data_IF_305339179893
#
_entry.id   IF_305339179893
#
_cell.length_a   1.000
_cell.length_b   1.000
_cell.length_c   1.000
_cell.angle_alpha   90.00
_cell.angle_beta   90.00
_cell.angle_gamma   90.00
#
_symmetry.space_group_name_H-M   'P 1'
#
loop_
_entity.id
_entity.type
_entity.pdbx_description
1 polymer ?
#
# COMPACT_ATOMS: atom_id res chain seq x y z
N UNK A 1 0.16 17.89 -7.66
CA UNK A 1 -1.06 16.43 -7.17
C UNK A 1 -0.08 15.53 -5.31
N UNK A 2 -1.04 15.98 -4.41
CA UNK A 2 -0.41 15.64 -3.09
C UNK A 2 -0.37 14.05 -3.17
N UNK A 3 0.99 13.93 -3.49
CA UNK A 3 1.99 12.80 -2.14
C UNK A 3 1.06 12.17 -1.72
N UNK A 4 0.81 10.66 -2.17
CA UNK A 4 0.60 9.50 -0.92
C UNK A 4 -0.51 9.63 0.02
N UNK A 5 -1.79 9.63 -0.39
CA UNK A 5 -2.82 9.77 0.38
C UNK A 5 -2.67 8.53 0.73
N UNK A 6 -3.48 8.03 2.12
CA UNK A 6 -3.57 6.79 2.98
C UNK A 6 -4.76 6.05 2.30
N UNK A 7 -4.47 4.82 1.48
CA UNK A 7 -5.99 4.50 1.23
C UNK A 7 -6.30 3.10 2.14
N UNK A 8 -7.63 3.01 1.84
CA UNK A 8 -7.92 1.55 2.37
C UNK A 8 -8.14 0.57 1.21
N UNK A 9 -7.64 -0.72 1.36
CA UNK A 9 -7.56 -1.93 0.52
C UNK A 9 -8.34 -3.33 1.18
N UNK A 10 -8.62 -3.80 0.15
CA UNK A 10 -8.92 -5.74 0.47
C UNK A 10 -9.04 -6.39 -0.75
N UNK A 11 -8.51 -7.15 -0.14
CA UNK A 11 -8.59 -8.48 -1.20
C UNK A 11 -10.09 -9.53 -2.30
N UNK A 12 -11.26 -8.23 -1.86
CA UNK A 12 -12.26 -8.70 -1.93
C UNK A 12 -12.68 -9.42 -1.14
N UNK A 13 -12.27 -9.98 0.03
CA UNK A 13 -12.85 -11.23 1.17
C UNK A 13 -12.09 -10.81 1.99
N UNK A 14 -12.39 -10.42 3.16
CA UNK A 14 -11.14 -10.31 4.29
C UNK A 14 -11.35 -8.90 5.29
N UNK A 15 -10.05 -8.72 5.69
CA UNK A 15 -10.22 -7.71 6.37
C UNK A 15 -9.41 -6.49 5.65
N UNK A 16 -9.92 -5.18 5.91
CA UNK A 16 -9.72 -4.03 5.10
C UNK A 16 -8.22 -3.62 5.65
N UNK A 17 -7.61 -3.38 4.69
CA UNK A 17 -5.90 -3.01 5.47
C UNK A 17 -5.48 -1.39 4.61
N UNK A 18 -4.99 -0.69 5.59
CA UNK A 18 -4.60 0.74 4.93
C UNK A 18 -2.90 0.32 4.55
N UNK A 19 -2.97 1.52 3.46
CA UNK A 19 -1.96 0.87 2.04
C UNK A 19 -1.46 2.69 1.56
N UNK A 20 -0.34 2.88 0.83
CA UNK A 20 -0.18 3.86 -0.05
C UNK A 20 0.05 3.55 -1.46
N UNK A 21 -0.68 3.56 -2.71
CA UNK A 21 0.22 3.78 -4.44
C UNK A 21 1.29 4.88 -4.05
N UNK A 22 2.28 3.84 -4.14
CA UNK A 22 3.61 4.94 -5.04
C UNK A 22 4.02 5.05 -6.44
N UNK A 23 3.02 4.13 -7.19
CA UNK A 23 2.84 4.06 -8.57
C UNK A 23 1.68 3.33 -8.91
N UNK A 24 0.84 4.61 -10.18
CA UNK A 24 -0.56 4.73 -10.23
C UNK A 24 -0.35 3.75 -11.88
N UNK A 25 0.49 3.41 -12.21
CA UNK A 25 0.62 2.78 -13.43
C UNK A 25 0.70 0.92 -13.31
N UNK A 26 -0.37 0.70 -14.03
CA UNK A 26 -0.71 -0.85 -14.08
C UNK A 26 0.01 -1.66 -14.19
N UNK A 27 1.67 -1.77 -14.38
CA UNK A 27 1.99 -2.43 -15.15
C UNK A 27 3.20 -3.43 -14.23
N UNK A 28 2.93 -3.77 -12.48
CA UNK A 28 3.50 -4.74 -11.65
C UNK A 28 2.57 -5.83 -10.96
N UNK A 29 4.00 -6.77 -11.35
CA UNK A 29 3.31 -8.22 -11.12
C UNK A 29 4.02 -8.66 -9.99
N UNK A 30 3.45 -9.88 -9.00
CA UNK A 30 3.66 -10.77 -8.07
C UNK A 30 5.00 -11.50 -8.92
N UNK A 31 6.41 -11.59 -8.02
CA UNK A 31 7.23 -12.44 -8.91
C UNK A 31 7.06 -13.71 -8.33
N UNK A 32 7.23 -14.39 -8.97
CA UNK A 32 7.52 -16.11 -8.79
C UNK A 32 8.44 -16.01 -7.69
N UNK A 33 7.74 -16.82 -6.28
CA UNK A 33 7.95 -16.25 -5.19
C UNK A 33 9.43 -17.17 -5.23
N UNK A 34 10.21 -16.66 -3.95
CA UNK A 34 10.22 -15.30 -3.17
C UNK A 34 10.60 -14.17 -3.82
N UNK A 35 10.20 -12.86 -3.72
CA UNK A 35 10.95 -11.68 -4.65
C UNK A 35 10.33 -10.23 -4.27
N UNK A 36 10.77 -8.93 -4.87
CA UNK A 36 10.02 -8.04 -4.73
C UNK A 36 9.05 -8.08 -6.25
N UNK A 37 7.79 -6.92 -6.51
CA UNK A 37 6.71 -6.76 -7.62
C UNK A 37 7.99 -6.77 -8.46
N UNK A 38 7.98 -6.53 -9.81
CA UNK A 38 8.92 -6.43 -10.99
C UNK A 38 7.39 -5.36 -12.15
N UNK A 39 8.55 -4.61 -12.61
CA UNK A 39 8.02 -4.41 -13.40
C UNK A 39 7.65 -4.49 -15.06
N UNK A 40 6.66 -4.75 -15.54
CA UNK A 40 6.12 -5.61 -16.69
C UNK A 40 6.05 -4.63 -18.12
N UNK A 41 5.89 -4.64 -19.07
CA UNK A 41 5.31 -4.13 -20.51
C UNK A 41 3.86 -3.82 -20.26
N UNK A 42 3.06 -4.72 -19.71
CA UNK A 42 1.56 -4.95 -19.91
C UNK A 42 1.08 -4.38 -18.83
N UNK A 43 -0.09 -3.58 -18.90
CA UNK A 43 -0.93 -2.68 -18.06
C UNK A 43 -1.70 -3.25 -17.08
N UNK A 44 -2.21 -4.31 -17.54
CA UNK A 44 -3.28 -5.42 -17.37
C UNK A 44 -3.06 -5.99 -15.82
N UNK A 45 -1.82 -5.53 -15.09
CA UNK A 45 -1.23 -6.33 -13.54
C UNK A 45 -1.89 -5.32 -12.28
N UNK A 46 -1.01 -4.99 -11.87
CA UNK A 46 -1.21 -4.45 -10.33
C UNK A 46 -0.44 -2.64 -10.37
N UNK A 47 -0.90 -2.29 -9.38
CA UNK A 47 -0.06 -1.06 -8.57
C UNK A 47 0.99 -1.16 -7.65
N UNK A 48 2.23 -0.40 -7.56
CA UNK A 48 3.28 -0.46 -6.62
C UNK A 48 2.33 0.26 -5.55
N UNK A 49 2.31 -0.86 -4.36
CA UNK A 49 1.95 0.09 -2.90
C UNK A 49 2.68 -0.50 -1.80
N UNK A 50 3.01 0.43 -0.83
CA UNK A 50 3.12 -0.17 0.86
C UNK A 50 1.77 -0.46 1.32
N UNK A 51 2.09 -1.51 1.95
CA UNK A 51 1.06 -1.77 2.94
C UNK A 51 1.83 -2.33 4.14
N UNK A 52 1.14 -1.48 5.33
CA UNK A 52 0.84 -1.99 6.93
C UNK A 52 0.58 -3.64 7.12
N UNK A 53 1.19 -4.39 7.82
CA UNK A 53 1.26 -5.84 7.93
C UNK A 53 1.24 -5.67 9.77
N UNK A 54 1.16 -4.81 10.39
CA UNK A 54 1.19 -4.88 11.78
C UNK A 54 0.38 -5.90 12.45
N UNK A 55 -0.18 -5.89 13.52
CA UNK A 55 -1.18 -6.63 14.43
C UNK A 55 -2.52 -5.30 14.53
N UNK A 56 -3.14 -6.19 14.38
CA UNK A 56 -4.71 -5.08 15.01
C UNK A 56 -4.87 -4.10 15.96
N UNK A 57 -4.03 -4.40 17.13
CA UNK A 57 -4.16 -3.59 18.20
C UNK A 57 -3.18 -1.98 18.13
N UNK A 58 -2.30 -2.01 16.84
CA UNK A 58 -1.01 -1.12 16.62
C UNK A 58 -1.49 -0.25 15.57
N UNK A 59 -2.95 -0.42 14.51
CA UNK A 59 -3.34 0.05 13.28
C UNK A 59 -3.29 1.81 13.57
N UNK A 60 -3.33 1.86 15.22
CA UNK A 60 -3.38 3.77 14.92
C UNK A 60 -1.64 4.02 14.61
N UNK A 61 -0.74 3.70 13.97
CA UNK A 61 0.90 3.88 14.15
C UNK A 61 0.95 3.51 12.13
N UNK A 62 -0.13 3.02 11.80
CA UNK A 62 0.24 2.58 10.13
C UNK A 62 -0.10 3.77 9.63
N UNK A 63 -0.81 4.95 9.44
CA UNK A 63 -0.64 6.03 9.04
C UNK A 63 0.37 6.85 8.51
N UNK A 64 1.21 6.84 10.18
CA UNK A 64 2.48 7.45 10.14
C UNK A 64 3.34 7.19 9.38
N UNK A 65 3.52 5.24 9.67
CA UNK A 65 4.42 4.75 9.14
C UNK A 65 4.50 4.81 7.68
N UNK A 66 3.48 4.52 7.74
CA UNK A 66 3.38 4.82 5.69
C UNK A 66 3.67 5.68 5.15
N UNK A 67 2.83 6.97 5.85
CA UNK A 67 3.32 8.28 5.31
C UNK A 67 4.97 8.81 4.92
N UNK A 68 5.75 8.38 6.13
CA UNK A 68 7.09 8.03 6.28
C UNK A 68 7.63 7.65 5.33
N UNK A 69 7.22 6.24 5.13
CA UNK A 69 8.07 5.53 4.12
C UNK A 69 8.11 5.79 2.64
N UNK A 70 6.58 6.40 2.55
CA UNK A 70 6.12 6.75 1.41
C UNK A 70 6.82 7.80 0.94
N UNK A 71 7.23 9.05 1.63
CA UNK A 71 8.18 10.08 1.37
C UNK A 71 9.84 9.94 1.63
N UNK A 72 10.02 8.39 1.44
CA UNK A 72 10.99 8.55 1.22
C UNK A 72 11.37 7.05 -0.34
N UNK A 73 9.91 7.18 -0.70
CA UNK A 73 10.08 6.41 -1.69
C UNK A 73 10.72 6.76 -2.83
N UNK A 74 12.04 5.71 -3.91
CA UNK A 74 11.94 6.42 -5.37
C UNK A 74 11.09 6.74 -5.80
N UNK A 75 11.66 7.78 -6.98
CA UNK A 75 10.57 8.48 -8.19
C UNK A 75 10.49 7.32 -9.18
N UNK A 76 9.40 7.28 -9.82
CA UNK A 76 8.64 6.24 -10.44
C UNK A 76 8.79 7.24 -11.70
N UNK A 77 9.46 5.82 -12.75
CA UNK A 77 9.71 4.46 -12.41
C UNK A 77 10.75 4.20 -11.55
N UNK A 78 10.70 3.66 -10.34
CA UNK A 78 12.21 3.13 -9.83
C UNK A 78 13.15 2.54 -10.80
N UNK A 79 14.48 2.21 -10.30
CA UNK A 79 15.34 0.77 -10.84
C UNK A 79 15.10 0.11 -10.10
N UNK A 80 15.32 -0.95 -10.45
CA UNK A 80 15.41 -2.36 -9.60
C UNK A 80 16.16 -2.45 -8.37
N UNK A 81 17.22 -1.50 -8.83
CA UNK A 81 18.28 -1.27 -7.11
C UNK A 81 18.14 -0.46 -6.10
N UNK A 82 17.58 0.84 -6.83
CA UNK A 82 16.36 1.57 -5.75
C UNK A 82 15.61 0.74 -5.39
N UNK A 83 14.75 0.62 -5.63
CA UNK A 83 13.36 -0.82 -5.47
C UNK A 83 13.78 -1.64 -4.15
N UNK A 84 14.93 -2.05 -4.64
CA UNK A 84 15.49 -3.09 -3.39
C UNK A 84 16.17 -2.54 -2.19
N UNK A 85 16.82 -1.30 -2.94
CA UNK A 85 17.52 -0.61 -1.43
C UNK A 85 16.18 -0.05 -0.88
N UNK A 86 15.36 0.91 -1.11
CA UNK A 86 14.24 0.85 -0.55
C UNK A 86 13.77 -0.34 0.22
N UNK A 87 12.98 -1.10 -0.19
CA UNK A 87 12.68 -2.70 0.15
C UNK A 87 13.73 -2.96 1.74
N UNK A 88 14.96 -3.05 1.60
CA UNK A 88 15.78 -3.18 3.08
C UNK A 88 15.32 -2.37 3.63
N UNK A 89 15.06 -0.97 3.57
CA UNK A 89 15.09 0.39 4.62
C UNK A 89 13.49 0.64 4.89
N UNK A 90 12.72 -0.16 4.57
CA UNK A 90 11.50 -0.54 4.99
C UNK A 90 11.47 -0.62 6.44
N UNK A 91 10.57 -0.15 7.75
CA UNK A 91 10.52 -0.18 8.81
C UNK A 91 9.97 -1.90 8.93
N UNK A 92 9.75 -2.76 10.03
CA UNK A 92 9.24 -2.96 10.62
C UNK A 92 7.75 -3.68 10.03
N UNK A 93 6.82 -4.15 9.76
CA UNK A 93 5.68 -4.41 9.14
C UNK A 93 5.24 -3.35 7.87
N UNK A 94 6.03 -3.02 7.09
CA UNK A 94 5.66 -2.51 5.91
C UNK A 94 6.61 -3.29 4.66
N UNK A 95 5.65 -3.58 3.70
CA UNK A 95 5.80 -4.55 2.82
C UNK A 95 5.43 -3.79 1.51
N UNK A 96 6.43 -3.76 0.79
CA UNK A 96 6.21 -3.89 -1.00
C UNK A 96 5.42 -4.87 -1.67
N UNK A 97 4.30 -4.28 -2.17
CA UNK A 97 3.37 -5.15 -2.63
C UNK A 97 2.83 -4.34 -3.81
N UNK A 98 2.37 -6.01 -4.88
CA UNK A 98 1.64 -5.41 -6.43
C UNK A 98 0.41 -5.64 -5.96
N UNK A 99 -0.88 -4.65 -6.50
CA UNK A 99 -2.22 -4.64 -5.81
C UNK A 99 -3.29 -4.11 -6.94
N UNK A 100 -3.82 -4.49 -7.67
CA UNK A 100 -4.56 -4.50 -8.35
C UNK A 100 -5.62 -3.21 -8.02
N UNK A 101 -5.66 -2.05 -9.08
CA UNK A 101 -6.47 -0.94 -8.66
C UNK A 101 -8.00 -1.46 -8.30
N UNK A 102 -8.89 -2.32 -8.61
CA UNK A 102 -9.97 -2.96 -8.12
C UNK A 102 -10.26 -3.33 -6.41
N UNK A 103 -9.09 -3.59 -5.78
CA UNK A 103 -8.89 -3.77 -4.59
C UNK A 103 -8.45 -2.78 -3.59
N UNK A 104 -8.68 -1.44 -4.48
CA UNK A 104 -8.49 -0.12 -3.66
C UNK A 104 -9.90 0.38 -3.23
N UNK A 105 -10.11 0.98 -2.29
CA UNK A 105 -11.72 1.25 -1.80
C UNK A 105 -11.90 2.29 -1.75
N UNK A 106 -10.82 3.12 -1.07
CA UNK A 106 -11.34 5.22 -1.31
C UNK A 106 -10.22 5.05 0.15
N UNK A 107 -9.90 6.34 0.86
CA UNK A 107 -9.53 6.63 1.79
C UNK A 107 -9.72 5.86 3.30
N UNK A 108 -8.55 5.98 3.69
CA UNK A 108 -8.20 4.79 5.07
C UNK A 108 -9.37 5.51 5.68
N UNK A 109 -9.64 7.02 6.35
CA UNK A 109 -10.31 7.62 7.11
C UNK A 109 -11.94 6.83 7.12
N UNK A 110 -12.04 7.13 5.39
CA UNK A 110 -13.77 6.46 5.03
C UNK A 110 -13.46 5.16 5.28
N UNK A 111 -13.06 3.81 5.77
CA UNK A 111 -12.89 2.88 5.16
C UNK A 111 -14.45 2.04 5.96
N UNK A 112 -14.48 1.24 5.28
CA UNK A 112 -16.16 0.45 6.39
C UNK A 112 -15.48 -0.14 7.56
N UNK A 113 -16.37 0.11 8.57
CA UNK A 113 -16.24 0.49 10.17
C UNK A 113 -15.18 1.02 10.38
N UNK A 114 -14.81 2.16 10.25
CA UNK A 114 -14.56 3.44 10.77
C UNK A 114 -15.61 4.20 11.72
N UNK A 115 -16.40 4.21 11.09
CA UNK A 115 -18.31 4.72 12.16
C UNK A 115 -18.47 3.47 13.07
N UNK A 116 -18.04 3.78 14.53
CA UNK A 116 -19.19 3.65 15.55
C UNK A 116 -19.61 4.67 15.90
N UNK A 117 -21.22 4.46 16.28
CA UNK A 117 -21.90 5.56 16.34
C UNK A 117 -21.55 6.59 17.96
N UNK A 118 -22.15 7.84 16.99
CA UNK A 118 -22.58 8.83 18.70
C UNK A 118 -24.20 8.60 18.54
N UNK A 119 -23.79 7.47 20.25
CA UNK A 119 -25.72 7.05 20.67
C UNK A 119 -26.39 8.61 20.83
N UNK A 120 -27.50 8.26 19.92
CA UNK A 120 -28.19 9.47 19.87
C UNK A 120 -28.97 9.30 21.42
N UNK A 121 -29.51 9.67 22.27
CA UNK A 121 -30.52 9.62 23.50
C UNK A 121 -31.33 9.09 23.18
#
# INVERSE_FOLDING_TARGET
MNQHDIQAASYGIGAIFPIVVLDQAHRWHRPHHPGLPEQQADDAYGMLVLRWTGPSGEEDEAPTLLMTAAARAPAMPPDPAELQAFHVCLPPRLHLFDLAARHIIGPWSQRPGASRPRRAV
#
